data_IF_614826709410
#
_entry.id   IF_614826709410
#
_cell.length_a   1.000
_cell.length_b   1.000
_cell.length_c   1.000
_cell.angle_alpha   90.00
_cell.angle_beta   90.00
_cell.angle_gamma   90.00
#
_symmetry.space_group_name_H-M   'P 1'
#
loop_
_entity.id
_entity.type
_entity.pdbx_description
1 polymer ?
#
# COMPACT_ATOMS: atom_id res chain seq x y z
N UNK A 1 40.97 11.88 60.46
CA UNK A 1 41.78 12.47 60.21
C UNK A 1 41.89 13.30 58.74
N UNK A 2 41.46 14.52 57.81
CA UNK A 2 41.09 14.77 56.69
C UNK A 2 42.29 14.88 55.62
N UNK A 3 42.07 15.05 54.29
CA UNK A 3 43.32 15.42 53.63
C UNK A 3 42.23 15.82 52.23
N UNK A 4 41.81 16.74 51.66
CA UNK A 4 42.57 17.30 50.37
C UNK A 4 42.53 16.77 49.33
N UNK A 5 42.02 17.40 48.19
CA UNK A 5 41.47 18.72 47.69
C UNK A 5 40.87 18.53 46.29
N UNK A 6 40.15 20.23 45.62
CA UNK A 6 39.71 20.26 44.20
C UNK A 6 39.11 19.53 43.20
N UNK A 7 37.93 20.25 42.86
CA UNK A 7 37.23 20.63 41.75
C UNK A 7 37.78 20.38 40.72
N UNK A 8 37.17 19.80 39.71
CA UNK A 8 37.48 20.36 37.91
C UNK A 8 35.74 19.98 37.00
N UNK A 9 35.22 20.68 36.85
CA UNK A 9 34.27 21.03 35.72
C UNK A 9 34.70 20.90 34.61
N UNK A 10 34.53 19.61 33.77
CA UNK A 10 35.08 19.62 32.60
C UNK A 10 33.90 19.71 31.49
N UNK A 11 34.54 21.21 31.16
CA UNK A 11 33.37 21.98 29.56
C UNK A 11 34.27 21.53 28.32
N UNK A 12 33.51 20.12 27.61
CA UNK A 12 33.82 20.15 26.47
C UNK A 12 34.26 21.06 25.47
N UNK A 13 34.66 21.02 24.28
CA UNK A 13 34.73 22.04 23.41
C UNK A 13 33.41 21.82 21.97
N UNK A 14 33.22 22.72 21.88
CA UNK A 14 31.91 23.34 20.92
C UNK A 14 32.88 23.11 19.53
N UNK A 15 32.64 22.11 18.76
CA UNK A 15 33.05 22.03 17.34
C UNK A 15 32.01 22.64 16.49
N UNK A 16 32.26 23.83 16.03
CA UNK A 16 31.37 24.35 14.81
C UNK A 16 31.11 24.10 13.40
N UNK A 17 30.69 24.39 12.70
CA UNK A 17 30.50 23.89 11.63
C UNK A 17 30.87 24.27 10.63
N UNK A 18 31.58 23.53 9.45
CA UNK A 18 31.78 23.80 8.28
C UNK A 18 31.62 23.00 7.35
N UNK A 19 30.70 23.36 6.56
CA UNK A 19 30.08 22.51 4.90
C UNK A 19 31.36 22.90 4.45
N UNK A 20 31.49 21.99 3.19
CA UNK A 20 32.25 22.27 1.94
C UNK A 20 31.16 21.77 1.15
N UNK A 21 31.20 22.98 0.03
CA UNK A 21 30.55 22.81 -1.10
C UNK A 21 31.24 22.15 -2.29
N UNK A 22 29.94 21.31 -2.89
CA UNK A 22 30.76 20.31 -4.17
C UNK A 22 29.58 20.51 -5.19
N UNK A 23 30.28 21.27 -5.81
CA UNK A 23 30.24 21.39 -7.39
C UNK A 23 29.12 20.84 -8.01
N UNK A 24 28.59 21.96 -8.67
CA UNK A 24 27.91 21.69 -10.04
C UNK A 24 28.51 21.14 -11.05
N UNK A 25 28.14 20.29 -11.60
CA UNK A 25 28.58 19.72 -13.24
C UNK A 25 27.71 19.99 -14.18
N UNK A 26 27.78 20.45 -14.82
CA UNK A 26 26.60 20.73 -16.25
C UNK A 26 26.53 19.32 -17.47
N UNK A 27 24.92 19.17 -17.75
CA UNK A 27 25.23 18.40 -18.91
C UNK A 27 25.89 17.72 -19.62
N UNK A 28 25.79 16.24 -19.97
CA UNK A 28 25.99 15.29 -20.64
C UNK A 28 25.09 14.83 -21.67
N UNK A 29 25.42 14.62 -22.89
CA UNK A 29 24.80 14.44 -24.16
C UNK A 29 23.40 14.00 -24.03
N UNK A 30 22.50 13.94 -24.69
CA UNK A 30 21.65 13.43 -25.80
C UNK A 30 22.34 11.98 -26.01
N UNK A 31 20.93 11.24 -26.26
CA UNK A 31 21.17 9.77 -27.37
C UNK A 31 19.99 10.55 -28.59
N UNK A 32 20.62 10.31 -29.42
CA UNK A 32 20.03 10.78 -31.03
C UNK A 32 19.05 8.88 -30.89
N UNK A 33 18.26 9.17 -31.55
CA UNK A 33 17.08 7.71 -31.73
C UNK A 33 17.68 7.42 -33.34
N UNK A 34 18.20 6.06 -33.26
CA UNK A 34 18.79 5.89 -34.78
C UNK A 34 17.24 5.30 -35.50
N UNK A 35 17.15 5.99 -36.60
CA UNK A 35 16.65 5.57 -37.79
C UNK A 35 16.75 3.85 -38.45
N UNK A 36 15.28 3.23 -37.83
CA UNK A 36 15.57 1.77 -38.45
C UNK A 36 14.10 1.39 -39.29
N UNK A 37 14.17 1.36 -40.76
CA UNK A 37 13.52 0.77 -40.86
C UNK A 37 11.90 0.13 -41.23
N UNK A 38 11.38 1.56 -41.77
CA UNK A 38 9.99 1.26 -41.74
C UNK A 38 9.67 -0.26 -42.91
N UNK A 39 9.61 -1.58 -42.49
CA UNK A 39 8.51 -2.50 -43.10
C UNK A 39 7.70 -2.78 -43.19
N UNK A 40 6.68 -2.06 -43.93
CA UNK A 40 5.37 -2.23 -44.41
C UNK A 40 5.02 -3.58 -44.23
N UNK A 41 3.95 -3.80 -43.21
CA UNK A 41 3.54 -5.46 -43.73
C UNK A 41 1.71 -4.78 -44.03
N UNK A 42 1.53 -5.15 -45.56
CA UNK A 42 0.21 -5.12 -46.08
C UNK A 42 -0.27 -6.18 -45.89
N UNK A 43 -1.87 -6.00 -45.20
CA UNK A 43 -3.07 -6.59 -44.84
C UNK A 43 -3.73 -6.73 -46.29
N UNK A 44 -4.24 -7.73 -46.63
CA UNK A 44 -5.23 -8.08 -47.27
C UNK A 44 -6.44 -7.54 -46.35
N UNK A 45 -7.54 -6.76 -47.98
CA UNK A 45 -9.12 -6.45 -47.67
C UNK A 45 -9.67 -7.42 -47.52
N UNK A 46 -10.68 -7.50 -46.56
CA UNK A 46 -12.05 -7.84 -46.41
C UNK A 46 -12.66 -8.26 -48.08
N UNK A 47 -13.28 -9.11 -48.01
CA UNK A 47 -14.89 -9.10 -49.15
C UNK A 47 -15.25 -10.05 -48.21
N UNK A 48 -16.97 -9.00 -48.03
CA UNK A 48 -17.97 -9.79 -47.92
C UNK A 48 -18.68 -10.54 -49.19
N UNK A 49 -19.39 -11.44 -49.01
CA UNK A 49 -20.87 -11.54 -49.72
C UNK A 49 -21.45 -12.36 -48.74
N UNK A 50 -23.04 -12.16 -50.00
CA UNK A 50 -24.76 -12.24 -49.04
C UNK A 50 -24.79 -13.30 -49.25
N UNK A 51 -25.93 -13.83 -48.05
CA UNK A 51 -27.07 -14.60 -47.96
C UNK A 51 -27.30 -16.02 -48.96
N UNK A 52 -27.68 -16.86 -48.02
CA UNK A 52 -28.58 -17.97 -48.16
C UNK A 52 -29.29 -18.96 -47.38
N UNK A 53 -30.19 -18.60 -46.78
CA UNK A 53 -31.57 -19.88 -45.98
C UNK A 53 -31.47 -21.11 -46.52
N UNK A 54 -31.19 -21.37 -45.48
CA UNK A 54 -32.23 -23.27 -45.71
C UNK A 54 -32.01 -23.92 -44.02
N UNK A 55 -33.49 -24.34 -43.56
CA UNK A 55 -33.52 -25.21 -42.90
C UNK A 55 -33.19 -26.73 -43.21
N UNK A 56 -32.88 -26.81 -42.26
CA UNK A 56 -32.67 -29.07 -42.53
C UNK A 56 -32.24 -29.05 -40.57
N UNK A 57 -33.74 -29.71 -40.25
CA UNK A 57 -33.27 -30.47 -38.86
C UNK A 57 -32.45 -31.61 -39.43
N UNK A 58 -31.22 -31.40 -38.17
CA UNK A 58 -30.46 -32.45 -37.75
C UNK A 58 -30.49 -32.62 -36.10
N UNK A 59 -30.80 -33.59 -35.41
CA UNK A 59 -30.50 -33.16 -33.88
C UNK A 59 -28.85 -34.05 -33.74
N UNK A 60 -28.10 -33.06 -33.40
CA UNK A 60 -27.18 -33.06 -32.88
C UNK A 60 -27.52 -33.60 -31.08
N UNK A 61 -26.99 -34.54 -30.84
CA UNK A 61 -26.90 -35.01 -29.07
C UNK A 61 -25.94 -34.28 -28.84
N UNK A 62 -26.01 -33.23 -27.84
CA UNK A 62 -24.76 -32.12 -27.53
C UNK A 62 -24.22 -33.45 -25.74
N UNK A 63 -23.29 -33.87 -25.59
CA UNK A 63 -22.44 -34.07 -24.72
C UNK A 63 -22.20 -33.15 -23.69
N UNK A 64 -23.11 -32.94 -23.07
CA UNK A 64 -23.70 -32.07 -21.80
C UNK A 64 -21.62 -32.77 -20.83
N UNK A 65 -20.60 -31.91 -21.92
CA UNK A 65 -19.22 -31.83 -20.77
C UNK A 65 -19.73 -30.85 -19.80
N UNK A 66 -20.41 -30.32 -19.06
CA UNK A 66 -20.51 -29.61 -17.98
C UNK A 66 -19.32 -29.71 -16.90
N UNK A 67 -18.10 -29.19 -17.24
CA UNK A 67 -17.19 -28.65 -16.62
C UNK A 67 -17.67 -27.83 -15.78
N UNK A 68 -17.62 -28.21 -14.28
CA UNK A 68 -18.22 -27.50 -13.06
C UNK A 68 -17.25 -26.40 -12.90
N UNK A 69 -17.91 -24.95 -13.34
CA UNK A 69 -16.81 -24.08 -13.28
C UNK A 69 -17.19 -23.72 -11.99
N UNK A 70 -16.16 -23.84 -11.00
CA UNK A 70 -15.79 -23.47 -9.42
C UNK A 70 -15.12 -21.86 -9.80
N UNK A 71 -16.51 -21.52 -9.35
CA UNK A 71 -16.08 -19.86 -9.45
C UNK A 71 -15.56 -20.03 -8.25
N UNK A 72 -14.17 -19.86 -7.66
CA UNK A 72 -13.52 -19.97 -6.49
C UNK A 72 -13.88 -18.39 -5.96
N UNK A 73 -15.09 -18.17 -5.30
CA UNK A 73 -15.44 -16.97 -4.29
C UNK A 73 -13.77 -16.68 -4.02
N UNK A 74 -13.87 -15.13 -4.02
CA UNK A 74 -12.20 -14.93 -3.61
C UNK A 74 -12.85 -14.55 -2.35
N UNK A 75 -12.32 -15.30 -1.18
CA UNK A 75 -12.53 -15.53 0.00
C UNK A 75 -12.20 -13.72 0.26
N UNK A 76 -13.11 -13.08 0.43
CA UNK A 76 -13.09 -11.61 1.15
C UNK A 76 -12.49 -12.15 1.80
N UNK A 77 -10.99 -11.08 2.43
CA UNK A 77 -9.32 -11.15 3.79
C UNK A 77 -10.53 -10.56 4.43
N UNK A 78 -10.37 -11.40 5.57
CA UNK A 78 -10.48 -11.71 7.00
C UNK A 78 -9.92 -10.13 6.89
N UNK A 79 -11.15 -8.87 7.41
CA UNK A 79 -10.93 -7.80 7.20
C UNK A 79 -9.90 -7.67 8.65
N UNK A 80 -8.93 -7.29 8.82
CA UNK A 80 -7.64 -7.57 10.25
C UNK A 80 -8.55 -6.72 11.70
N UNK A 81 -9.35 -6.78 12.53
CA UNK A 81 -9.74 -6.86 13.31
C UNK A 81 -8.85 -7.68 14.56
N UNK A 82 -8.23 -6.63 15.58
CA UNK A 82 -7.18 -7.31 16.60
C UNK A 82 -8.56 -7.48 17.59
N UNK A 83 -9.01 -8.79 17.86
CA UNK A 83 -9.65 -9.42 18.89
C UNK A 83 -11.26 -9.02 18.48
N UNK A 84 -11.48 -9.00 17.41
CA UNK A 84 -12.68 -8.32 16.83
C UNK A 84 -13.06 -6.90 17.20
N UNK A 85 -11.99 -6.23 17.14
CA UNK A 85 -12.23 -4.63 17.64
C UNK A 85 -11.49 -4.30 15.82
N UNK A 86 -11.91 -3.29 15.17
CA UNK A 86 -11.27 -2.06 14.84
C UNK A 86 -10.16 -1.57 15.03
N UNK A 87 -9.19 -1.51 14.64
CA UNK A 87 -8.31 -0.52 15.23
C UNK A 87 -8.00 0.83 14.34
N UNK A 88 -8.23 0.66 13.08
CA UNK A 88 -7.95 2.52 12.70
C UNK A 88 -9.27 3.07 12.85
N UNK A 89 -9.13 4.26 13.58
CA UNK A 89 -10.34 5.29 14.17
C UNK A 89 -10.74 6.39 13.40
N UNK A 90 -9.58 7.06 12.67
CA UNK A 90 -9.70 8.27 11.82
C UNK A 90 -8.78 8.10 10.71
N UNK A 91 -9.42 8.50 9.74
CA UNK A 91 -8.68 8.94 8.49
C UNK A 91 -8.61 10.43 7.58
N UNK A 92 -7.58 10.35 7.54
CA UNK A 92 -7.39 12.05 6.70
C UNK A 92 -7.02 11.45 5.58
N UNK A 93 -7.71 12.39 4.60
CA UNK A 93 -7.20 12.58 3.43
C UNK A 93 -6.47 14.11 2.85
N UNK A 94 -5.69 14.01 3.05
CA UNK A 94 -5.18 15.47 2.43
C UNK A 94 -4.27 15.74 0.99
N UNK A 95 -4.90 16.91 0.73
CA UNK A 95 -4.34 17.04 -0.36
C UNK A 95 -4.53 18.35 -0.84
N UNK A 96 -3.90 18.78 -2.14
CA UNK A 96 -3.46 20.16 -2.89
C UNK A 96 -5.01 20.22 -3.93
N UNK A 97 -5.44 21.37 -3.90
CA UNK A 97 -6.12 21.53 -5.35
C UNK A 97 -5.57 22.08 -6.85
N UNK A 98 -4.95 22.82 -6.55
CA UNK A 98 -3.83 22.95 -7.31
C UNK A 98 -2.82 22.28 -7.51
N UNK A 99 -1.76 21.83 -8.66
CA UNK A 99 -0.27 21.31 -8.88
C UNK A 99 -0.76 19.84 -9.00
N UNK A 100 0.41 19.15 -10.07
CA UNK A 100 -0.06 18.01 -10.97
C UNK A 100 0.12 16.50 -9.86
N UNK A 101 0.88 16.76 -8.70
CA UNK A 101 1.35 15.87 -7.79
C UNK A 101 0.02 15.54 -6.69
N UNK A 102 -1.08 16.42 -7.08
CA UNK A 102 -2.27 15.69 -6.14
C UNK A 102 -3.70 15.13 -7.00
N UNK A 103 -2.85 14.91 -8.14
CA UNK A 103 -3.64 14.24 -9.44
C UNK A 103 -4.56 13.31 -9.18
N UNK A 104 -3.79 12.15 -9.19
CA UNK A 104 -4.13 10.93 -8.44
C UNK A 104 -5.33 10.90 -7.02
N UNK A 105 -4.81 11.58 -6.01
CA UNK A 105 -5.77 11.85 -4.89
C UNK A 105 -7.18 12.77 -5.19
N UNK A 106 -6.92 13.82 -5.94
CA UNK A 106 -8.52 13.87 -6.36
C UNK A 106 -8.96 13.19 -7.01
N UNK A 107 -8.45 12.32 -8.33
CA UNK A 107 -9.41 11.04 -9.01
C UNK A 107 -9.86 10.07 -8.07
N UNK A 108 -9.21 9.81 -7.01
CA UNK A 108 -9.52 8.78 -5.64
C UNK A 108 -10.62 9.16 -5.24
N UNK A 109 -10.80 10.50 -4.48
CA UNK A 109 -12.05 11.54 -3.71
C UNK A 109 -12.93 11.15 -4.52
N UNK A 110 -13.27 11.43 -5.85
CA UNK A 110 -14.70 11.29 -6.56
C UNK A 110 -14.51 10.07 -7.05
N UNK A 111 -14.04 9.30 -7.19
CA UNK A 111 -14.28 7.74 -7.50
C UNK A 111 -14.43 7.04 -6.45
N UNK A 112 -13.38 6.90 -5.77
CA UNK A 112 -13.82 5.75 -4.77
C UNK A 112 -13.94 5.97 -3.11
N UNK A 113 -13.60 7.23 -2.68
CA UNK A 113 -13.65 7.59 -1.58
C UNK A 113 -15.16 7.32 -0.48
N UNK A 114 -16.34 8.13 -1.59
CA UNK A 114 -17.65 7.47 -1.56
C UNK A 114 -17.59 5.77 -1.49
N UNK A 115 -17.25 5.20 -1.94
CA UNK A 115 -17.77 3.78 -1.64
C UNK A 115 -16.64 3.15 -0.86
N UNK A 116 -15.76 3.57 -0.07
CA UNK A 116 -15.08 3.53 0.87
C UNK A 116 -15.54 3.79 2.51
N UNK A 117 -16.40 4.97 2.37
CA UNK A 117 -16.71 5.03 3.49
C UNK A 117 -17.74 4.69 3.25
N UNK A 118 -18.70 4.31 2.91
CA UNK A 118 -20.13 3.30 2.83
C UNK A 118 -19.26 1.58 2.91
N UNK A 119 -18.22 1.02 2.28
CA UNK A 119 -18.09 -0.45 2.91
C UNK A 119 -17.20 -0.23 4.55
N UNK A 120 -17.11 0.73 5.00
CA UNK A 120 -16.26 1.32 6.75
C UNK A 120 -17.08 2.30 7.13
N UNK A 121 -18.19 2.06 7.59
CA UNK A 121 -19.21 3.20 8.51
C UNK A 121 -18.80 3.68 9.77
N UNK A 122 -17.62 2.24 10.12
CA UNK A 122 -16.80 2.72 11.48
C UNK A 122 -15.83 3.87 11.49
N UNK A 123 -15.20 4.07 10.36
CA UNK A 123 -14.23 4.77 10.34
C UNK A 123 -14.49 6.36 10.14
N UNK A 124 -13.81 6.89 10.89
CA UNK A 124 -14.44 8.23 10.30
C UNK A 124 -13.66 9.00 9.15
N UNK A 125 -13.71 9.38 7.93
CA UNK A 125 -12.85 9.84 7.23
C UNK A 125 -13.01 11.29 6.96
N UNK A 126 -12.25 11.75 7.47
CA UNK A 126 -12.50 13.46 6.50
C UNK A 126 -11.27 14.00 5.78
N UNK A 127 -11.84 15.07 4.84
CA UNK A 127 -10.45 15.59 3.57
C UNK A 127 -10.04 16.84 4.17
N UNK A 128 -8.91 17.22 3.97
CA UNK A 128 -7.98 17.85 4.21
C UNK A 128 -7.69 19.10 3.34
N UNK A 129 -7.50 20.13 2.71
CA UNK A 129 -7.63 20.85 1.64
C UNK A 129 -5.72 21.21 2.21
N UNK A 130 -4.35 21.00 1.87
CA UNK A 130 -3.00 21.31 2.09
C UNK A 130 -2.40 22.10 0.71
N UNK A 131 -2.58 23.52 0.60
CA UNK A 131 -2.03 24.32 -0.52
C UNK A 131 -0.65 24.52 -0.11
N UNK A 132 0.40 24.20 -1.72
CA UNK A 132 1.41 23.98 -1.57
C UNK A 132 2.32 22.70 -0.96
N UNK A 133 2.27 21.87 -0.47
CA UNK A 133 2.37 21.13 0.05
C UNK A 133 1.87 19.44 -0.81
N UNK A 134 2.73 18.41 -0.60
CA UNK A 134 2.48 16.85 -1.16
C UNK A 134 1.48 16.18 -0.49
N UNK A 135 0.44 15.78 -0.94
CA UNK A 135 -0.75 14.81 -1.31
C UNK A 135 -0.01 13.59 0.40
N UNK A 136 -1.27 13.59 0.87
CA UNK A 136 -0.57 12.28 1.96
C UNK A 136 -1.92 11.78 2.86
N UNK A 137 -1.73 10.72 3.06
CA UNK A 137 -2.94 9.90 4.23
C UNK A 137 -2.41 9.67 5.53
N UNK A 138 -2.84 10.63 6.63
CA UNK A 138 -3.32 10.51 8.13
C UNK A 138 -3.91 9.57 8.46
N UNK A 139 -3.44 8.63 9.11
CA UNK A 139 -3.96 7.71 10.00
C UNK A 139 -3.88 6.96 11.62
N UNK A 140 -5.62 7.06 12.03
CA UNK A 140 -4.96 7.52 13.77
C UNK A 140 -5.88 6.53 14.11
N UNK A 141 -5.30 5.55 14.84
CA UNK A 141 -5.53 4.16 15.44
C UNK A 141 -5.61 3.99 16.93
N UNK A 142 -6.53 3.31 17.36
CA UNK A 142 -6.97 3.47 18.54
C UNK A 142 -5.36 3.30 19.99
N UNK A 143 -4.41 2.73 19.73
CA UNK A 143 -3.54 2.89 20.64
C UNK A 143 -2.91 4.20 20.52
N UNK A 144 -3.42 5.57 20.12
CA UNK A 144 -3.27 6.69 19.92
C UNK A 144 -1.69 6.91 18.83
N UNK A 145 -1.22 5.75 18.79
CA UNK A 145 -0.73 6.11 17.12
C UNK A 145 -1.03 6.55 15.90
N UNK A 146 0.26 7.34 15.20
CA UNK A 146 -0.46 7.70 13.82
C UNK A 146 0.48 7.28 13.17
N UNK A 147 0.13 7.01 11.49
CA UNK A 147 0.84 6.83 10.17
C UNK A 147 0.43 7.43 9.40
N UNK A 148 1.78 8.16 8.66
CA UNK A 148 1.37 9.02 7.40
C UNK A 148 2.03 8.20 6.32
N UNK A 149 1.25 8.51 4.86
CA UNK A 149 1.73 7.80 3.85
C UNK A 149 1.99 9.01 3.15
N UNK A 150 2.39 9.23 2.29
CA UNK A 150 2.91 10.07 0.99
C UNK A 150 2.19 9.03 0.11
N UNK A 151 1.33 10.18 -0.85
CA UNK A 151 0.58 9.62 -1.94
C UNK A 151 1.11 10.73 -3.09
N UNK A 152 2.12 11.33 -3.25
CA UNK A 152 2.61 12.24 -4.73
C UNK A 152 2.26 11.32 -5.48
N UNK A 153 1.96 11.94 -6.81
CA UNK A 153 2.04 11.20 -7.93
C UNK A 153 1.98 9.63 -8.27
N UNK A 154 0.66 9.39 -7.25
CA UNK A 154 0.41 7.73 -7.00
C UNK A 154 -0.68 7.85 -8.15
N UNK A 155 -1.30 6.65 -8.58
CA UNK A 155 -3.17 6.55 -9.52
C UNK A 155 -3.75 6.67 -8.27
N UNK A 156 -5.13 6.72 -8.52
CA UNK A 156 -5.90 6.52 -7.54
C UNK A 156 -6.42 5.53 -7.07
N UNK A 157 -6.23 3.95 -8.41
CA UNK A 157 -5.88 2.30 -7.77
C UNK A 157 -5.03 2.24 -6.59
N UNK A 158 -3.81 3.03 -6.69
CA UNK A 158 -2.27 2.42 -5.69
C UNK A 158 -2.72 3.33 -4.51
N UNK A 159 -3.55 5.00 -4.66
CA UNK A 159 -3.64 5.39 -3.31
C UNK A 159 -5.01 4.86 -2.63
N UNK A 160 -5.97 4.23 -3.30
CA UNK A 160 -7.17 2.94 -2.59
C UNK A 160 -6.53 1.79 -1.68
N UNK A 161 -5.47 1.38 -2.80
CA UNK A 161 -4.71 0.17 -1.54
C UNK A 161 -3.82 0.48 -0.71
N UNK A 162 -3.33 1.90 -0.48
CA UNK A 162 -2.47 2.86 0.47
C UNK A 162 -3.99 2.59 1.59
N UNK A 163 -5.05 3.20 1.12
CA UNK A 163 -6.09 3.66 2.08
C UNK A 163 -6.45 2.36 3.01
N UNK A 164 -6.12 1.33 1.94
CA UNK A 164 -7.21 -0.54 2.77
C UNK A 164 -5.97 -0.99 2.74
N UNK A 165 -4.66 -0.73 2.76
CA UNK A 165 -3.53 -1.08 3.82
C UNK A 165 -3.52 -0.14 5.07
N UNK A 166 -3.50 1.10 5.28
CA UNK A 166 -4.09 1.54 6.31
C UNK A 166 -5.40 0.97 7.35
N UNK A 167 -6.23 0.90 6.45
CA UNK A 167 -7.43 0.06 7.04
C UNK A 167 -6.98 -1.25 7.63
N UNK A 168 -6.87 -2.15 7.12
CA UNK A 168 -6.31 -3.51 7.52
C UNK A 168 -5.27 -3.10 8.56
N UNK A 169 -4.43 -2.16 8.64
CA UNK A 169 -3.32 -2.15 9.61
C UNK A 169 -3.49 -2.16 11.35
N UNK A 170 -2.80 -2.39 12.10
CA UNK A 170 -2.97 -2.56 13.62
C UNK A 170 -2.70 -0.89 14.45
N UNK A 171 -1.57 -0.39 13.88
CA UNK A 171 -0.99 0.80 14.05
C UNK A 171 0.03 1.01 15.31
N UNK A 172 0.81 -0.27 15.15
CA UNK A 172 1.88 -0.42 15.47
C UNK A 172 3.32 -0.16 14.82
N UNK A 173 4.10 0.20 15.13
CA UNK A 173 5.33 0.62 15.14
C UNK A 173 5.57 -0.65 14.32
N UNK A 174 6.88 -0.99 12.59
CA UNK A 174 7.35 -1.61 11.86
C UNK A 174 8.65 -1.70 12.74
N UNK A 175 8.34 -3.24 13.56
CA UNK A 175 9.68 -3.77 14.32
C UNK A 175 9.80 -4.64 13.44
N UNK A 176 11.06 -5.27 13.23
CA UNK A 176 11.69 -6.81 13.06
C UNK A 176 10.95 -8.13 13.88
N UNK A 177 10.19 -8.67 13.32
CA UNK A 177 9.61 -9.95 14.32
C UNK A 177 10.87 -10.73 14.64
N UNK A 178 10.73 -11.12 15.87
CA UNK A 178 12.19 -12.07 16.23
C UNK A 178 11.68 -13.36 16.03
N UNK A 179 9.86 -13.60 16.12
CA UNK A 179 9.86 -15.05 16.09
C UNK A 179 8.19 -14.98 15.97
N UNK A 180 7.80 -15.72 14.87
CA UNK A 180 6.77 -16.07 14.13
C UNK A 180 5.48 -16.36 14.77
N UNK A 181 5.66 -17.04 15.79
CA UNK A 181 4.91 -17.53 16.57
C UNK A 181 4.83 -17.11 17.82
N UNK A 182 4.26 -16.48 18.64
CA UNK A 182 3.71 -16.15 20.14
C UNK A 182 2.88 -16.65 20.57
N UNK A 183 3.00 -17.44 22.03
CA UNK A 183 2.12 -18.21 23.02
C UNK A 183 2.63 -17.83 24.11
N UNK A 184 1.33 -17.76 25.53
CA UNK A 184 1.74 -17.50 26.33
C UNK A 184 1.86 -18.68 27.03
N UNK A 185 1.41 -19.33 26.36
CA UNK A 185 1.19 -21.53 27.51
C UNK A 185 1.93 -22.12 25.74
N UNK A 186 3.34 -22.77 25.91
CA UNK A 186 4.18 -23.02 25.43
C UNK A 186 4.02 -25.04 25.13
N UNK A 187 3.70 -25.49 26.53
CA UNK A 187 3.72 -26.41 27.02
C UNK A 187 2.07 -27.14 27.57
N UNK A 188 1.38 -28.11 27.76
CA UNK A 188 0.14 -28.38 28.76
C UNK A 188 0.72 -29.24 29.40
N UNK A 189 1.44 -30.50 29.14
CA UNK A 189 2.00 -31.20 29.94
C UNK A 189 3.43 -31.06 30.98
N UNK A 190 3.48 -29.99 30.98
CA UNK A 190 5.19 -29.11 31.21
C UNK A 190 6.13 -29.22 30.34
N UNK A 191 6.84 -28.32 30.67
CA UNK A 191 8.31 -28.13 30.09
C UNK A 191 9.40 -29.44 30.32
N UNK A 192 9.89 -29.52 29.42
CA UNK A 192 11.03 -30.28 29.93
C UNK A 192 11.62 -30.46 30.96
N UNK A 193 12.02 -31.68 32.23
CA UNK A 193 12.61 -31.56 33.13
C UNK A 193 13.19 -32.16 33.21
N UNK A 194 15.02 -32.79 34.15
CA UNK A 194 15.15 -33.41 34.37
C UNK A 194 14.72 -34.90 35.65
N UNK A 195 14.39 -33.97 36.20
CA UNK A 195 13.17 -34.62 38.08
C UNK A 195 12.65 -35.59 37.44
N UNK A 196 12.09 -36.21 36.45
CA UNK A 196 11.64 -37.31 35.87
C UNK A 196 11.79 -38.99 37.26
N UNK A 197 10.60 -38.64 37.92
CA UNK A 197 10.65 -40.16 38.97
C UNK A 197 9.96 -41.07 38.10
N UNK A 198 10.72 -42.12 37.76
CA UNK A 198 9.79 -43.43 37.15
C UNK A 198 9.41 -44.23 38.38
#
# INVERSE_FOLDING_TARGET
MPNFCLDRNWVGPKFVHTSPAVHLRPNGPMYKPKTGSSKEFVSPLRAADSSSSSSSHSRSIEKNTGVKEYTRRRKTSPQMALRGVWQLRKLIVSYSDWGGSSRGIRAFMEKHLPSFKEANPHLNVETELIRGQHPHLKAFYKNNNERVVCVRNMTPEEVLLHATRLRNALGRKVVKLKTRHVTKHPSVQGTWTTDVKF
#
